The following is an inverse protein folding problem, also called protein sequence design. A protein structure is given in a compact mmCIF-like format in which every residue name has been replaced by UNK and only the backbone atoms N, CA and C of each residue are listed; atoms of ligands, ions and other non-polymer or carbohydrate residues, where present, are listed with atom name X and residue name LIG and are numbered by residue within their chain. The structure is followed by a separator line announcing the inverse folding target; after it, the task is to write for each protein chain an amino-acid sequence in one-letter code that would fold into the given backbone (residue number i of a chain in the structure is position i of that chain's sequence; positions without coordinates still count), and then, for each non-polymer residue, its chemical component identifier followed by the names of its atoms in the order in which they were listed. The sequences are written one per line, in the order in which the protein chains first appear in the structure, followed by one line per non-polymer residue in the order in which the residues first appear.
data_IF_505998764011
#
_entry.id   IF_505998764011
#
_cell.length_a   1.000
_cell.length_b   1.000
_cell.length_c   1.000
_cell.angle_alpha   90.00
_cell.angle_beta   90.00
_cell.angle_gamma   90.00
#
_symmetry.space_group_name_H-M   'P 1'
#
loop_
_entity.id
_entity.type
_entity.pdbx_description
1 polymer ?
#
# COMPACT_ATOMS: atom_id res chain seq x y z
N UNK A 1 -20.72 2.96 8.66
CA UNK A 1 -19.71 3.79 8.30
C UNK A 1 -19.74 3.60 6.64
N UNK A 2 -19.92 4.72 5.57
CA UNK A 2 -19.84 4.44 4.11
C UNK A 2 -18.51 3.56 4.08
N UNK A 3 -18.53 2.50 3.10
CA UNK A 3 -17.63 1.60 2.12
C UNK A 3 -16.46 2.63 1.60
N UNK A 4 -15.57 2.98 2.02
CA UNK A 4 -14.14 3.55 1.08
C UNK A 4 -13.93 3.32 -0.47
N UNK A 5 -14.97 3.96 -1.23
CA UNK A 5 -14.05 3.80 -2.33
C UNK A 5 -13.10 3.54 -3.11
N UNK A 6 -11.99 2.34 -3.23
CA UNK A 6 -10.89 2.16 -3.59
C UNK A 6 -11.15 1.63 -5.31
N UNK A 7 -11.92 1.57 -6.09
CA UNK A 7 -11.93 1.71 -7.78
C UNK A 7 -10.37 2.06 -8.30
N UNK A 8 -10.60 3.97 -7.65
CA UNK A 8 -9.03 4.12 -8.59
C UNK A 8 -8.50 4.72 -7.63
N UNK A 9 -7.32 4.33 -7.37
CA UNK A 9 -5.91 4.91 -6.24
C UNK A 9 -4.76 5.69 -6.76
N UNK A 10 -4.47 6.78 -6.03
CA UNK A 10 -2.95 7.04 -6.18
C UNK A 10 -2.04 6.30 -5.48
N UNK A 11 -0.80 5.46 -5.94
CA UNK A 11 -0.02 4.52 -4.96
C UNK A 11 1.23 5.94 -4.42
N UNK A 12 0.89 5.49 -2.99
CA UNK A 12 1.98 5.95 -1.90
C UNK A 12 3.27 5.74 -2.82
N UNK A 13 4.22 7.14 -3.09
CA UNK A 13 5.16 7.17 -3.93
C UNK A 13 6.28 8.26 -2.77
N UNK A 14 7.37 7.71 -2.55
CA UNK A 14 8.46 9.00 -1.83
C UNK A 14 8.82 9.78 -2.60
N UNK A 15 8.88 11.13 -2.21
CA UNK A 15 9.17 12.37 -2.73
C UNK A 15 8.27 12.55 -4.16
N UNK A 16 7.37 11.79 -4.47
CA UNK A 16 5.93 12.38 -5.07
C UNK A 16 4.70 12.95 -4.48
N UNK A 17 4.13 12.00 -3.65
CA UNK A 17 3.03 11.85 -3.17
C UNK A 17 2.47 12.60 -2.06
N UNK A 18 3.49 13.93 -2.09
CA UNK A 18 3.53 15.12 -0.77
C UNK A 18 1.60 15.58 -0.40
N UNK A 19 1.93 16.65 0.61
CA UNK A 19 0.63 16.93 0.66
C UNK A 19 0.13 18.08 -0.34
N UNK A 20 1.39 18.59 -1.40
CA UNK A 20 0.80 19.15 -2.65
C UNK A 20 0.27 19.13 -3.46
N UNK A 21 0.96 17.51 -4.02
CA UNK A 21 0.89 16.83 -4.91
C UNK A 21 -0.66 16.14 -4.80
N UNK A 22 -0.94 15.75 -3.59
CA UNK A 22 -2.00 15.03 -3.09
C UNK A 22 -3.38 16.20 -2.84
N UNK A 23 -2.91 17.52 -2.61
CA UNK A 23 -3.72 18.07 -2.80
C UNK A 23 -4.81 18.84 -4.48
N UNK A 24 -3.10 18.93 -5.46
CA UNK A 24 -3.28 18.86 -6.54
C UNK A 24 -4.27 17.62 -7.53
N UNK A 25 -3.84 16.87 -6.87
CA UNK A 25 -5.21 15.34 -7.12
C UNK A 25 -6.19 15.47 -7.39
N UNK A 26 -6.64 16.19 -5.76
CA UNK A 26 -7.49 16.41 -5.22
C UNK A 26 -8.55 17.36 -5.87
N UNK A 27 -7.99 18.29 -6.46
CA UNK A 27 -8.42 19.46 -7.13
C UNK A 27 -8.86 18.70 -8.58
N UNK A 28 -8.07 18.33 -9.00
CA UNK A 28 -8.50 17.83 -10.48
C UNK A 28 -9.68 16.26 -10.45
N UNK A 29 -9.68 15.33 -9.30
CA UNK A 29 -10.85 14.49 -8.97
C UNK A 29 -10.95 13.92 -7.71
N UNK A 30 -12.40 13.94 -7.34
CA UNK A 30 -13.19 13.96 -6.28
C UNK A 30 -13.06 12.62 -6.13
N UNK A 31 -12.82 11.66 -7.08
CA UNK A 31 -13.18 10.62 -6.90
C UNK A 31 -12.23 9.49 -6.48
N UNK A 32 -11.08 9.62 -6.60
CA UNK A 32 -9.65 9.10 -6.91
C UNK A 32 -9.69 8.62 -5.15
N UNK A 33 -8.81 7.53 -4.49
CA UNK A 33 -8.51 7.51 -3.27
C UNK A 33 -7.12 7.89 -3.23
N UNK A 34 -7.05 8.47 -2.23
CA UNK A 34 -5.31 9.30 -2.21
C UNK A 34 -4.42 8.49 -0.87
N UNK A 35 -3.34 8.40 -1.04
CA UNK A 35 -2.48 7.85 -0.17
C UNK A 35 -1.05 9.15 -0.03
N UNK A 36 -0.43 8.90 1.33
CA UNK A 36 0.57 9.40 1.24
C UNK A 36 1.95 9.15 1.25
N UNK A 37 3.01 10.14 1.34
CA UNK A 37 4.36 8.79 1.04
C UNK A 37 4.53 8.16 2.47
N UNK A 38 5.11 6.90 2.35
CA UNK A 38 5.62 5.75 3.32
C UNK A 38 5.93 6.64 4.59
N UNK A 39 5.81 6.81 5.49
CA UNK A 39 5.97 7.99 6.74
C UNK A 39 6.72 6.01 7.71
N UNK A 40 8.12 6.27 8.59
CA UNK A 40 8.30 5.53 9.23
C UNK A 40 7.88 5.49 10.71
N UNK A 41 7.65 4.31 11.12
CA UNK A 41 7.13 4.57 12.57
C UNK A 41 8.32 4.75 13.72
N UNK A 42 9.27 4.79 13.32
CA UNK A 42 10.38 5.24 14.12
C UNK A 42 10.51 6.98 14.13
N UNK A 43 10.31 7.33 12.80
CA UNK A 43 10.24 8.98 12.70
C UNK A 43 9.05 9.37 13.63
N UNK A 44 7.74 8.79 13.73
CA UNK A 44 7.06 9.56 14.80
C UNK A 44 7.40 9.35 15.85
N UNK A 45 7.92 7.97 16.31
CA UNK A 45 8.02 7.67 17.96
C UNK A 45 8.83 8.16 18.05
N UNK A 46 10.17 8.09 17.70
CA UNK A 46 11.45 8.46 18.11
C UNK A 46 11.94 9.96 17.36
N UNK A 47 11.76 10.77 16.25
CA UNK A 47 12.33 11.25 15.62
C UNK A 47 10.93 13.21 16.12
N UNK A 48 10.03 12.38 16.54
CA UNK A 48 8.54 13.05 16.70
C UNK A 48 8.32 14.31 15.53
N UNK A 49 8.15 13.58 14.51
CA UNK A 49 8.40 14.40 13.43
C UNK A 49 6.46 13.98 12.53
N UNK A 50 5.82 14.94 13.92
CA UNK A 50 4.39 14.52 13.33
C UNK A 50 3.91 15.47 12.47
N UNK A 51 4.79 16.82 11.92
CA UNK A 51 4.42 17.32 10.34
C UNK A 51 3.97 16.49 9.46
N UNK A 52 5.16 15.12 9.39
CA UNK A 52 5.02 14.54 7.77
C UNK A 52 2.94 14.03 8.39
N UNK A 53 2.46 14.42 9.49
CA UNK A 53 0.89 13.24 8.95
C UNK A 53 0.09 14.33 8.93
N UNK A 54 0.32 15.74 8.64
CA UNK A 54 -0.11 17.07 8.10
C UNK A 54 -0.48 16.60 6.72
N UNK A 55 -1.73 17.01 6.40
CA UNK A 55 -2.28 17.12 5.42
C UNK A 55 -3.56 18.09 5.10
N UNK A 56 -4.21 18.52 3.65
CA UNK A 56 -5.41 19.47 3.59
C UNK A 56 -6.48 18.76 4.08
N UNK A 57 -7.59 19.84 4.34
CA UNK A 57 -8.91 18.63 4.52
C UNK A 57 -9.73 18.24 3.00
N UNK A 58 -9.31 19.09 2.59
CA UNK A 58 -9.81 19.12 0.81
C UNK A 58 -9.40 17.56 0.31
N UNK A 59 -7.97 16.58 1.15
CA UNK A 59 -7.39 15.47 0.23
C UNK A 59 -8.31 14.13 0.70
N UNK A 60 -9.44 14.45 1.94
CA UNK A 60 -10.40 13.37 2.05
C UNK A 60 -11.09 13.31 0.51
N UNK A 61 -11.07 11.51 0.20
CA UNK A 61 -11.05 10.23 1.05
C UNK A 61 -8.84 10.26 0.89
N UNK A 62 -8.54 10.22 2.00
CA UNK A 62 -6.93 9.91 1.91
C UNK A 62 -6.31 8.86 3.12
N UNK A 63 -5.53 8.22 3.00
CA UNK A 63 -4.99 7.04 3.56
C UNK A 63 -3.43 7.45 3.87
N UNK A 64 -3.07 7.34 5.18
CA UNK A 64 -1.87 7.19 5.62
C UNK A 64 -0.74 5.39 5.15
N UNK A 65 0.48 5.97 4.85
CA UNK A 65 1.22 4.33 4.93
C UNK A 65 2.13 4.32 5.91
N UNK A 66 2.20 3.81 6.42
CA UNK A 66 3.15 3.32 7.80
C UNK A 66 4.33 2.50 6.73
N UNK A 67 5.27 2.36 7.32
CA UNK A 67 6.42 1.72 7.36
C UNK A 67 7.04 0.91 8.83
N UNK A 68 6.86 -0.01 9.41
CA UNK A 68 7.23 -0.40 10.38
C UNK A 68 7.36 -2.20 10.70
N UNK A 69 7.55 -2.50 11.68
CA UNK A 69 7.46 -4.00 12.04
C UNK A 69 7.37 -4.07 13.53
N UNK A 70 7.72 -2.91 14.35
CA UNK A 70 7.67 -3.25 15.82
C UNK A 70 6.13 -2.97 16.74
N UNK A 71 5.33 -4.14 16.35
CA UNK A 71 3.71 -3.89 16.79
C UNK A 71 3.70 -2.94 17.89
N UNK A 72 4.14 -2.88 18.90
CA UNK A 72 3.83 -1.08 19.71
C UNK A 72 4.08 0.01 19.04
N UNK A 73 4.80 0.06 18.22
CA UNK A 73 5.31 1.60 17.44
C UNK A 73 3.99 1.54 16.71
N UNK A 74 3.39 0.52 15.71
CA UNK A 74 2.52 0.31 14.92
C UNK A 74 1.41 1.02 15.19
N UNK A 75 0.86 0.48 16.85
CA UNK A 75 -0.29 0.55 17.64
C UNK A 75 -0.28 2.04 17.74
N UNK A 76 0.53 2.62 18.63
CA UNK A 76 1.24 4.14 19.09
C UNK A 76 0.64 4.98 17.79
N UNK A 77 1.65 4.81 16.10
CA UNK A 77 1.24 5.43 15.14
C UNK A 77 0.10 5.37 14.85
N UNK A 78 -1.13 4.36 14.84
CA UNK A 78 -2.15 4.23 13.76
C UNK A 78 -3.05 4.76 14.79
N UNK A 79 -2.34 5.25 16.06
CA UNK A 79 -4.13 5.94 17.04
C UNK A 79 -3.73 7.37 16.56
N UNK A 80 -2.31 7.57 16.82
CA UNK A 80 -2.21 8.71 15.97
C UNK A 80 -2.67 9.05 14.49
N UNK A 81 -2.66 8.10 13.34
CA UNK A 81 -3.20 8.80 12.60
C UNK A 81 -4.31 8.90 12.46
N UNK A 82 -5.21 8.05 12.93
CA UNK A 82 -6.68 7.94 13.92
C UNK A 82 -6.95 9.70 14.05
N UNK A 83 -6.68 10.34 15.33
CA UNK A 83 -6.08 11.71 15.98
C UNK A 83 -6.38 12.32 14.99
N UNK A 84 -5.46 12.56 13.98
CA UNK A 84 -4.93 13.02 12.26
C UNK A 84 -6.20 13.12 11.57
N UNK A 85 -6.89 12.30 11.53
CA UNK A 85 -8.26 12.30 10.76
C UNK A 85 -8.12 11.56 9.63
N UNK A 86 -7.13 10.51 9.38
CA UNK A 86 -7.01 9.51 7.97
C UNK A 86 -8.15 8.71 7.95
N UNK A 87 -8.53 8.73 6.89
CA UNK A 87 -10.11 7.83 6.36
C UNK A 87 -9.35 6.29 6.66
N UNK A 88 -8.04 5.80 6.32
CA UNK A 88 -7.67 4.67 6.17
C UNK A 88 -5.94 4.29 6.52
N UNK A 89 -5.23 3.56 7.01
CA UNK A 89 -3.98 3.24 7.34
C UNK A 89 -3.50 2.32 6.53
N UNK A 90 -2.74 2.38 6.19
CA UNK A 90 -1.88 1.14 4.91
C UNK A 90 -0.25 0.35 5.87
N UNK A 91 -0.12 -0.50 5.73
CA UNK A 91 0.75 -0.87 6.35
C UNK A 91 1.64 -1.31 4.85
N UNK A 92 2.69 -0.66 4.60
CA UNK A 92 3.98 -1.12 3.86
C UNK A 92 5.01 -2.32 3.98
N UNK A 93 4.80 -3.40 2.84
CA UNK A 93 4.96 -4.74 2.88
C UNK A 93 5.72 -4.90 1.60
N UNK A 94 5.70 -3.51 0.78
CA UNK A 94 6.29 -3.91 -0.15
C UNK A 94 7.28 -3.13 -0.72
N UNK A 95 7.99 -2.07 0.27
CA UNK A 95 9.27 -1.12 -0.58
C UNK A 95 10.88 -2.24 -0.24
N UNK A 96 11.59 -2.58 -1.45
CA UNK A 96 12.64 -3.10 -1.39
C UNK A 96 13.89 -2.19 -1.15
N UNK A 97 13.99 -1.13 -0.33
CA UNK A 97 14.78 -0.43 -0.46
C UNK A 97 15.75 -0.66 0.93
N UNK A 98 17.37 -0.38 0.64
CA UNK A 98 18.56 -0.52 1.45
C UNK A 98 18.40 -0.12 2.89
N UNK A 99 17.62 1.44 3.05
CA UNK A 99 17.19 2.30 3.94
C UNK A 99 16.49 1.19 5.02
N UNK A 100 15.09 0.90 4.19
CA UNK A 100 13.59 0.02 4.70
C UNK A 100 13.90 -1.38 5.11
N UNK A 101 15.19 -2.22 4.33
CA UNK A 101 15.58 -3.20 4.72
C UNK A 101 16.38 -3.24 5.71
N UNK A 102 17.00 -2.22 6.12
CA UNK A 102 18.19 -1.93 7.41
C UNK A 102 17.36 -2.12 8.81
N UNK A 103 16.24 -1.19 8.42
CA UNK A 103 14.62 -0.69 9.51
C UNK A 103 13.64 -1.80 9.67
N UNK A 104 14.52 -3.21 8.66
CA UNK A 104 13.81 -5.02 9.21
C UNK A 104 11.93 -4.57 8.63
N UNK A 105 11.88 -3.50 7.60
CA UNK A 105 10.60 -3.68 7.26
C UNK A 105 10.04 -3.53 5.93
N UNK A 106 9.14 -3.50 5.29
CA UNK A 106 8.76 -3.41 3.45
C UNK A 106 8.86 -4.78 3.27
N UNK A 107 9.68 -4.87 2.36
CA UNK A 107 9.32 -6.28 1.24
C UNK A 107 9.96 -7.28 2.06
N UNK A 108 11.05 -7.09 2.78
CA UNK A 108 11.47 -8.19 3.65
C UNK A 108 10.36 -8.53 4.53
N UNK A 109 9.34 -8.14 5.10
CA UNK A 109 8.56 -8.88 5.95
C UNK A 109 7.50 -9.43 5.21
N UNK A 110 7.40 -9.81 4.00
CA UNK A 110 6.88 -10.74 3.37
C UNK A 110 7.20 -12.30 3.43
N UNK A 111 8.13 -12.32 3.80
CA UNK A 111 9.09 -13.45 4.47
C UNK A 111 8.45 -14.42 6.03
N UNK A 112 7.96 -13.00 6.50
CA UNK A 112 7.64 -12.92 8.24
C UNK A 112 6.29 -12.83 8.46
N UNK A 113 5.34 -13.22 7.66
CA UNK A 113 3.68 -13.54 7.12
C UNK A 113 3.11 -13.22 8.76
N UNK A 114 3.56 -14.01 9.38
CA UNK A 114 2.66 -13.85 11.01
C UNK A 114 3.25 -12.76 11.21
N UNK A 115 4.62 -12.16 11.46
CA UNK A 115 4.73 -11.06 12.43
C UNK A 115 3.75 -9.90 11.42
N UNK A 116 3.09 -10.09 10.14
CA UNK A 116 2.79 -9.36 9.96
C UNK A 116 1.29 -8.95 10.21
N UNK A 117 0.75 -10.23 10.04
CA UNK A 117 -0.50 -10.94 10.34
C UNK A 117 -0.66 -10.25 12.13
N UNK A 118 0.25 -10.42 12.89
CA UNK A 118 0.12 -9.66 14.57
C UNK A 118 -0.08 -8.43 13.88
N UNK A 119 1.26 -8.00 14.03
CA UNK A 119 1.02 -6.38 13.24
C UNK A 119 -0.67 -5.94 12.77
N UNK A 120 -0.47 -6.34 12.18
CA UNK A 120 -2.46 -5.74 11.33
C UNK A 120 -3.14 -6.42 12.58
N UNK A 121 -3.54 -6.97 13.38
CA UNK A 121 -4.46 -7.46 13.95
C UNK A 121 -4.27 -6.51 15.03
N UNK A 122 -3.15 -6.63 15.51
CA UNK A 122 -2.68 -5.08 16.47
C UNK A 122 -3.52 -3.88 16.31
N UNK A 123 -2.99 -3.72 14.92
CA UNK A 123 -3.13 -2.04 14.54
C UNK A 123 -4.74 -1.78 14.32
N UNK A 124 -5.47 -2.97 13.78
CA UNK A 124 -6.91 -3.11 13.49
C UNK A 124 -7.77 -2.83 15.04
N UNK A 125 -7.15 -3.68 16.19
CA UNK A 125 -7.86 -3.51 17.22
C UNK A 125 -7.71 -2.37 18.19
N UNK A 126 -6.58 -1.47 18.03
CA UNK A 126 -6.57 -0.69 17.97
C UNK A 126 -6.87 1.11 17.72
N UNK A 127 -7.20 0.60 16.66
CA UNK A 127 -8.23 2.28 15.86
C UNK A 127 -9.63 1.38 15.21
N UNK A 128 -10.58 2.80 15.00
CA UNK A 128 -11.30 2.46 14.06
C UNK A 128 -11.77 2.65 12.65
N UNK A 129 -10.82 3.00 12.07
CA UNK A 129 -10.80 3.54 10.57
C UNK A 129 -10.00 2.10 10.24
N UNK A 130 -10.27 1.74 9.08
CA UNK A 130 -9.81 0.83 7.91
C UNK A 130 -8.53 0.51 7.92
N UNK A 131 -7.64 -0.87 7.93
CA UNK A 131 -6.41 -1.15 7.96
C UNK A 131 -6.49 -1.78 6.81
N UNK A 132 -5.30 -1.56 6.03
CA UNK A 132 -5.04 -2.22 4.75
C UNK A 132 -3.49 -2.44 4.81
N UNK A 133 -3.26 -3.24 3.73
CA UNK A 133 -1.86 -4.01 3.46
C UNK A 133 -1.06 -3.52 1.99
N UNK A 134 -0.09 -3.24 1.69
CA UNK A 134 0.27 -2.68 0.45
C UNK A 134 1.57 -3.38 0.21
N UNK A 135 1.67 -5.01 -0.45
CA UNK A 135 2.73 -5.60 -0.92
C UNK A 135 2.90 -6.15 -2.28
N UNK A 136 4.10 -6.77 -2.48
CA UNK A 136 4.61 -7.61 -3.64
C UNK A 136 4.05 -9.27 -3.99
N UNK A 137 4.30 -9.57 -5.22
CA UNK A 137 3.97 -10.68 -5.52
C UNK A 137 4.69 -11.91 -4.60
N UNK A 138 5.70 -11.29 -4.02
CA UNK A 138 7.44 -12.16 -3.30
C UNK A 138 8.13 -11.44 -3.14
N UNK A 139 9.57 -12.25 -2.74
CA UNK A 139 10.86 -11.43 -2.92
C UNK A 139 12.09 -12.39 -3.19
N UNK A 140 12.70 -11.56 -3.73
CA UNK A 140 14.09 -12.42 -4.25
C UNK A 140 13.92 -14.20 -4.97
N UNK A 141 14.31 -15.30 -4.31
CA UNK A 141 13.93 -16.59 -5.22
C UNK A 141 12.33 -16.63 -4.32
N UNK A 142 11.77 -16.19 -3.71
CA UNK A 142 10.08 -16.62 -3.61
C UNK A 142 9.33 -15.58 -4.58
N UNK A 143 9.30 -16.35 -5.68
CA UNK A 143 8.37 -15.62 -6.52
C UNK A 143 7.18 -16.32 -7.88
N UNK A 144 7.04 -17.67 -6.89
CA UNK A 144 5.80 -18.15 -7.26
C UNK A 144 4.40 -18.24 -7.10
N UNK A 145 3.45 -18.67 -6.75
CA UNK A 145 2.13 -18.13 -6.96
C UNK A 145 1.78 -18.73 -5.10
N UNK A 146 2.33 -20.08 -5.06
CA UNK A 146 1.74 -20.19 -3.66
C UNK A 146 2.64 -19.40 -2.62
N UNK A 147 3.59 -18.63 -2.48
CA UNK A 147 4.31 -18.17 -1.51
C UNK A 147 3.35 -16.89 -1.47
N UNK A 148 2.79 -16.23 -2.50
CA UNK A 148 1.73 -14.98 -2.44
C UNK A 148 0.82 -15.14 -2.05
N UNK A 149 0.09 -16.87 -2.15
CA UNK A 149 -1.51 -17.19 -1.51
C UNK A 149 -0.59 -17.90 -0.65
N UNK A 150 0.16 -18.63 0.33
CA UNK A 150 0.06 -18.37 1.15
C UNK A 150 0.29 -17.60 2.57
N UNK A 151 1.52 -16.40 1.84
CA UNK A 151 1.05 -14.55 2.60
C UNK A 151 -0.18 -14.26 2.60
N UNK A 152 -1.28 -13.92 1.88
CA UNK A 152 -2.69 -13.78 1.91
C UNK A 152 -3.18 -14.32 2.89
N UNK A 153 -3.40 -15.50 3.02
CA UNK A 153 -3.97 -16.79 4.10
C UNK A 153 -3.52 -16.59 4.99
N UNK A 154 -2.32 -16.42 5.25
CA UNK A 154 -1.89 -15.97 6.91
C UNK A 154 -2.09 -14.70 7.40
N UNK A 155 -1.63 -13.65 6.55
CA UNK A 155 -2.34 -12.71 6.55
C UNK A 155 -3.60 -11.37 7.07
N UNK A 156 -4.27 -12.43 6.46
CA UNK A 156 -6.33 -12.21 6.02
C UNK A 156 -6.37 -12.37 7.65
N UNK A 157 -6.40 -13.56 8.41
CA UNK A 157 -6.52 -13.95 9.51
C UNK A 157 -6.47 -12.37 10.86
N UNK A 158 -5.58 -12.06 10.50
CA UNK A 158 -5.98 -10.53 11.38
C UNK A 158 -6.98 -9.87 11.11
N UNK A 159 -7.69 -10.55 10.12
CA UNK A 159 -9.08 -9.53 9.96
C UNK A 159 -8.54 -8.54 9.27
N UNK A 160 -8.19 -7.82 8.28
CA UNK A 160 -7.83 -7.46 7.33
C UNK A 160 -8.29 -7.87 5.93
N UNK A 161 -8.87 -7.00 5.27
CA UNK A 161 -9.59 -7.44 4.02
C UNK A 161 -9.68 -6.66 2.61
N UNK A 162 -8.38 -5.49 2.87
CA UNK A 162 -7.88 -4.95 1.81
C UNK A 162 -6.64 -5.20 1.92
N UNK A 163 -6.19 -5.52 0.45
CA UNK A 163 -4.92 -6.08 -0.28
C UNK A 163 -4.54 -5.66 -1.26
N UNK A 164 -3.66 -4.42 -1.64
CA UNK A 164 -3.29 -3.80 -2.34
C UNK A 164 -2.23 -4.48 -2.87
N UNK A 165 -2.21 -5.42 -4.20
CA UNK A 165 -0.49 -5.90 -4.83
C UNK A 165 0.07 -5.46 -6.20
N UNK A 166 1.29 -4.86 -5.40
CA UNK A 166 1.95 -4.49 -6.61
C UNK A 166 2.69 -6.00 -7.77
N UNK A 167 2.31 -6.01 -8.71
CA UNK A 167 2.31 -7.39 -9.54
C UNK A 167 3.83 -7.57 -9.76
N UNK A 168 4.42 -7.16 -9.30
CA UNK A 168 6.39 -7.43 -9.52
C UNK A 168 6.89 -8.09 -8.05
N UNK A 169 7.53 -9.33 -8.37
CA UNK A 169 8.44 -9.37 -7.08
C UNK A 169 9.50 -8.52 -6.37
N UNK A 170 10.09 -8.15 -5.46
CA UNK A 170 10.37 -7.70 -5.07
C UNK A 170 12.33 -8.26 -5.31
N UNK A 171 13.25 -7.57 -5.24
CA UNK A 171 14.74 -8.03 -5.32
C UNK A 171 15.19 -7.08 -4.32
N UNK A 172 15.68 -7.06 -3.12
CA UNK A 172 16.34 -7.16 -2.05
C UNK A 172 17.47 -6.76 -2.02
N UNK A 173 18.24 -7.59 -3.05
CA UNK A 173 20.03 -6.97 -3.37
C UNK A 173 19.77 -7.08 -5.21
N UNK A 174 20.72 -5.85 -5.12
CA UNK A 174 21.51 -5.43 -6.41
C UNK A 174 20.73 -4.56 -7.55
N UNK A 175 19.15 -4.59 -6.92
CA UNK A 175 18.38 -3.47 -7.64
C UNK A 175 17.64 -2.61 -7.24
N UNK A 176 18.13 -1.07 -7.62
CA UNK A 176 17.14 -0.15 -6.92
C UNK A 176 15.54 0.40 -6.61
N UNK A 177 15.30 0.92 -5.86
CA UNK A 177 14.22 0.95 -5.74
C UNK A 177 13.46 0.76 -7.44
N UNK A 178 14.16 2.14 -8.45
CA UNK A 178 13.96 1.91 -9.55
C UNK A 178 13.73 1.17 -9.94
N UNK A 179 14.54 0.45 -10.32
CA UNK A 179 14.95 -0.89 -11.17
C UNK A 179 13.93 -2.02 -10.40
N UNK A 180 13.90 -2.28 -9.22
CA UNK A 180 12.62 -2.65 -8.90
C UNK A 180 11.01 -2.82 -9.48
N UNK A 181 11.08 -1.85 -10.19
CA UNK A 181 10.00 -1.04 -10.74
C UNK A 181 9.21 -1.22 -12.15
N UNK A 182 10.60 -1.64 -12.89
CA UNK A 182 10.52 -1.69 -14.14
C UNK A 182 11.48 -3.33 -14.43
N UNK A 183 12.52 -3.76 -13.64
CA UNK A 183 13.08 -5.15 -14.49
C UNK A 183 12.09 -6.27 -14.02
N UNK A 184 11.43 -6.37 -12.50
CA UNK A 184 11.14 -8.06 -12.66
C UNK A 184 9.96 -7.79 -13.34
N UNK A 185 9.51 -9.22 -13.87
CA UNK A 185 8.20 -9.20 -14.88
C UNK A 185 6.80 -8.83 -13.81
N UNK A 186 5.99 -8.28 -15.06
CA UNK A 186 4.77 -8.55 -14.30
C UNK A 186 3.74 -9.35 -14.32
N UNK A 187 3.41 -10.18 -13.37
CA UNK A 187 2.34 -11.27 -13.32
C UNK A 187 0.66 -10.89 -12.74
N UNK A 188 0.30 -10.59 -13.80
CA UNK A 188 -1.05 -10.11 -13.67
C UNK A 188 -1.67 -11.08 -13.26
N UNK A 189 -1.46 -12.44 -13.68
CA UNK A 189 -2.67 -13.66 -13.59
C UNK A 189 -2.23 -13.64 -12.38
N UNK A 190 -1.52 -13.39 -11.14
CA UNK A 190 -0.90 -14.17 -9.90
C UNK A 190 -2.24 -13.18 -9.11
N UNK A 191 -2.30 -11.83 -9.62
CA UNK A 191 -3.26 -10.58 -8.74
C UNK A 191 -4.80 -11.30 -9.04
N UNK A 192 -4.86 -11.78 -10.25
CA UNK A 192 -6.49 -11.85 -10.61
C UNK A 192 -6.60 -13.74 -9.89
N UNK A 193 -5.64 -14.56 -10.23
CA UNK A 193 -6.05 -15.77 -9.05
C UNK A 193 -6.31 -15.17 -7.77
N UNK A 194 -5.35 -14.65 -7.21
CA UNK A 194 -5.23 -14.20 -5.72
C UNK A 194 -7.20 -13.72 -5.46
N UNK A 195 -7.48 -12.60 -6.31
CA UNK A 195 -9.00 -12.82 -6.59
C UNK A 195 -10.28 -13.86 -6.66
N UNK A 196 -9.74 -14.60 -7.33
CA UNK A 196 -10.53 -15.93 -7.57
C UNK A 196 -10.32 -16.49 -6.42
N UNK A 197 -9.29 -17.01 -5.93
CA UNK A 197 -8.98 -17.92 -4.22
C UNK A 197 -9.77 -17.43 -3.15
N UNK A 198 -9.79 -15.85 -3.07
CA UNK A 198 -9.99 -14.97 -1.97
C UNK A 198 -11.18 -14.04 -2.62
N UNK A 199 -12.81 -14.43 -2.98
CA UNK A 199 -13.08 -13.25 -3.18
C UNK A 199 -13.73 -12.66 -2.35
N UNK A 200 -13.94 -12.98 -0.77
CA UNK A 200 -13.95 -12.23 0.36
C UNK A 200 -13.27 -10.74 0.62
N UNK A 201 -12.30 -11.13 -0.35
CA UNK A 201 -10.81 -9.61 0.08
C UNK A 201 -10.85 -8.71 -0.81
N UNK A 202 -11.14 -7.35 -0.49
CA UNK A 202 -10.65 -6.63 -1.66
C UNK A 202 -9.64 -6.28 -1.95
N UNK A 203 -9.37 -7.11 -3.49
CA UNK A 203 -7.60 -6.80 -3.79
C UNK A 203 -7.67 -5.94 -4.87
N UNK A 204 -6.95 -4.86 -4.78
CA UNK A 204 -6.81 -3.89 -5.46
C UNK A 204 -4.84 -4.36 -6.41
N UNK A 205 -4.79 -4.10 -7.53
CA UNK A 205 -3.97 -3.88 -8.50
C UNK A 205 -2.99 -3.01 -8.85
N UNK A 206 -1.77 -3.20 -8.63
CA UNK A 206 -0.90 -2.13 -8.66
C UNK A 206 0.10 -2.26 -9.80
N UNK A 207 0.99 -1.61 -10.36
CA UNK A 207 2.39 -1.89 -11.01
C UNK A 207 2.02 -2.16 -12.71
N UNK A 208 3.12 -1.24 -13.43
CA UNK A 208 3.05 -0.83 -14.53
C UNK A 208 1.91 -0.33 -15.88
N UNK A 209 0.78 0.48 -14.53
CA UNK A 209 -0.53 0.57 -15.38
C UNK A 209 -0.26 1.84 -15.45
N UNK A 210 -0.95 2.34 -16.51
CA UNK A 210 -0.41 3.42 -17.39
C UNK A 210 -1.34 4.72 -17.74
N UNK A 211 -2.77 4.09 -18.46
CA UNK A 211 -3.75 4.79 -18.69
C UNK A 211 -5.25 4.10 -17.73
N UNK A 212 -5.93 4.95 -18.10
CA UNK A 212 -7.55 4.56 -18.00
C UNK A 212 -8.01 3.20 -18.20
N UNK A 213 -7.82 2.99 -19.92
CA UNK A 213 -7.76 1.99 -20.69
C UNK A 213 -7.91 0.66 -19.81
N UNK A 214 -5.86 0.39 -19.48
CA UNK A 214 -5.51 -0.56 -19.13
C UNK A 214 -6.21 -0.81 -17.72
N UNK A 215 -6.34 0.49 -17.02
CA UNK A 215 -7.09 0.02 -15.75
C UNK A 215 -8.49 -0.49 -15.91
N UNK A 216 -9.50 -0.25 -16.54
CA UNK A 216 -10.69 -0.60 -17.07
C UNK A 216 -10.44 -1.86 -17.06
N UNK A 217 -9.98 -2.96 -18.22
CA UNK A 217 -9.28 -3.73 -18.05
C UNK A 217 -9.28 -4.78 -16.73
N UNK A 218 -8.41 -3.85 -15.96
CA UNK A 218 -8.01 -4.44 -14.89
C UNK A 218 -9.02 -4.76 -13.82
N UNK A 219 -9.84 -3.80 -14.09
CA UNK A 219 -11.30 -3.14 -13.05
C UNK A 219 -12.04 -5.09 -13.51
N UNK A 220 -12.18 -5.43 -14.39
CA UNK A 220 -13.11 -6.29 -14.89
C UNK A 220 -12.67 -7.88 -13.92
N UNK A 221 -11.68 -7.91 -13.36
CA UNK A 221 -10.76 -8.68 -12.77
C UNK A 221 -10.57 -8.97 -11.31
N UNK A 222 -10.70 -7.44 -11.06
CA UNK A 222 -10.29 -7.12 -9.26
C UNK A 222 -11.54 -6.15 -8.91
N UNK A 223 -10.88 -5.74 -7.58
CA UNK A 223 -12.06 -4.83 -7.04
C UNK A 223 -11.45 -3.72 -7.48
N UNK A 224 -10.03 -3.11 -7.30
CA UNK A 224 -9.51 -1.68 -7.38
C UNK A 224 -8.25 -1.85 -8.24
N UNK A 225 -7.88 -0.63 -8.79
CA UNK A 225 -6.56 -0.43 -9.96
C UNK A 225 -5.74 1.02 -8.57
N UNK A 226 -4.65 0.69 -8.64
CA UNK A 226 -3.67 1.85 -8.15
C UNK A 226 -2.72 2.40 -9.26
N UNK A 227 -2.62 3.53 -9.17
CA UNK A 227 -1.37 3.83 -10.30
C UNK A 227 -1.03 4.79 -9.70
N UNK A 228 0.28 4.48 -10.06
CA UNK A 228 1.84 5.20 -9.81
C UNK A 228 2.47 6.04 -10.67
N UNK A 229 3.42 5.95 -11.34
CA UNK A 229 4.15 7.37 -11.86
C UNK A 229 3.00 7.71 -12.76
N UNK A 230 2.49 7.59 -13.59
CA UNK A 230 1.53 7.36 -14.46
C UNK A 230 0.64 8.79 -13.89
N UNK A 231 0.06 8.68 -12.74
CA UNK A 231 -0.72 10.12 -12.55
C UNK A 231 0.02 11.26 -12.08
N UNK A 232 1.23 10.61 -11.56
CA UNK A 232 2.61 11.69 -11.39
C UNK A 232 2.45 12.43 -12.35
N UNK A 233 3.24 11.81 -13.70
CA UNK A 233 4.10 12.35 -14.48
C UNK A 233 2.22 13.16 -15.38
N UNK A 234 1.65 12.26 -15.56
CA UNK A 234 0.29 13.35 -16.21
C UNK A 234 -1.01 12.70 -15.11
N UNK A 235 -1.39 14.02 -14.35
CA UNK A 235 -2.47 14.06 -13.32
C UNK A 235 -3.95 14.44 -14.06
N UNK A 236 -3.84 14.99 -15.40
CA UNK A 236 -5.20 15.36 -15.75
C UNK A 236 -5.81 13.45 -16.27
N UNK A 237 -5.30 12.30 -16.48
CA UNK A 237 -5.95 11.44 -16.51
C UNK A 237 -6.67 10.89 -15.49
N UNK A 238 -7.04 11.75 -14.25
CA UNK A 238 -7.72 11.18 -13.21
C UNK A 238 -9.02 11.94 -13.20
N UNK A 239 -9.17 12.99 -13.98
CA UNK A 239 -10.38 13.75 -14.82
C UNK A 239 -11.50 12.94 -14.85
#
# INVERSE_FOLDING_TARGET
MNKLNRKFCVAPMMQCTDMHDRYLLRLISKRVFLYTEMIATGSLIYGKCFDQLEFNIEEHPVGVQLGGSNVSDLVECSKKCEEYGYDEINLNVGCPSDRVQKGKFGACLMLEPNLVAECLSNMKNAVNIPISIKCRLGVDDHDDYEFIQNFVSITKESGVDVFIIHARNGILKGLSPRQNRNIPPLKYDYVYKLKQDFPELEIIINGGIKNIDDSLTHLEKVDGVMIGRAAYDNPFMLR
#
